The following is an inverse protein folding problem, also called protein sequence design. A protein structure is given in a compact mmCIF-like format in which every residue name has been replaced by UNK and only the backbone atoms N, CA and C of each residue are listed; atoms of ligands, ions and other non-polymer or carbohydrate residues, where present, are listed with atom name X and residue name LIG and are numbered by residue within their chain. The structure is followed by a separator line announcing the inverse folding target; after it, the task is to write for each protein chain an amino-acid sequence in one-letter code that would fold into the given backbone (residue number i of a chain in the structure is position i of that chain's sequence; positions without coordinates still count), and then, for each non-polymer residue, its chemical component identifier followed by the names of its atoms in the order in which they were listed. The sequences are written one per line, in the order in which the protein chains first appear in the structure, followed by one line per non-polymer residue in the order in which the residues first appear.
data_IF_467897692978
#
_entry.id   IF_467897692978
#
_cell.length_a   1.000
_cell.length_b   1.000
_cell.length_c   1.000
_cell.angle_alpha   90.00
_cell.angle_beta   90.00
_cell.angle_gamma   90.00
#
_symmetry.space_group_name_H-M   'P 1'
#
loop_
_entity.id
_entity.type
_entity.pdbx_description
1 polymer ?
#
# COMPACT_ATOMS: atom_id res chain seq x y z
N UNK A 1 6.23 16.42 -18.96
CA UNK A 1 4.88 16.98 -18.12
C UNK A 1 4.25 18.02 -19.40
N UNK A 2 2.53 17.82 -18.84
CA UNK A 2 1.98 18.75 -19.91
C UNK A 2 2.29 20.28 -19.81
N UNK A 3 1.99 20.47 -20.92
CA UNK A 3 2.25 21.68 -21.19
C UNK A 3 1.28 22.76 -20.33
N UNK A 4 1.66 23.70 -19.22
CA UNK A 4 0.26 23.90 -18.33
C UNK A 4 -0.21 24.94 -19.31
N UNK A 5 -1.83 24.80 -19.07
CA UNK A 5 -2.75 25.05 -19.75
C UNK A 5 -2.90 24.47 -21.20
N UNK A 6 -2.34 23.37 -21.04
CA UNK A 6 -3.09 22.20 -22.06
C UNK A 6 -4.70 21.46 -21.42
N UNK A 7 -5.41 20.95 -22.92
CA UNK A 7 -6.33 20.34 -22.01
C UNK A 7 -6.22 19.09 -21.09
N UNK A 8 -4.51 18.85 -21.31
CA UNK A 8 -4.12 17.73 -20.50
C UNK A 8 -3.47 17.64 -18.81
N UNK A 9 -3.49 19.55 -18.84
CA UNK A 9 -3.25 19.80 -17.63
C UNK A 9 -4.44 20.05 -16.78
N UNK A 10 -5.84 20.46 -17.63
CA UNK A 10 -6.91 20.87 -16.95
C UNK A 10 -7.25 19.57 -16.20
N UNK A 11 -7.34 18.47 -17.33
CA UNK A 11 -7.57 16.93 -16.77
C UNK A 11 -6.92 16.48 -15.15
N UNK A 12 -5.64 16.83 -15.13
CA UNK A 12 -4.95 16.39 -14.23
C UNK A 12 -5.46 17.07 -13.06
N UNK A 13 -5.51 18.46 -12.88
CA UNK A 13 -6.57 19.46 -12.21
C UNK A 13 -7.81 18.71 -11.57
N UNK A 14 -8.21 18.72 -12.81
CA UNK A 14 -10.08 17.91 -11.80
C UNK A 14 -9.58 16.79 -11.54
N UNK A 15 -9.17 15.92 -12.02
CA UNK A 15 -8.70 14.28 -11.08
C UNK A 15 -8.13 14.41 -9.51
N UNK A 16 -7.28 15.60 -9.74
CA UNK A 16 -6.87 16.06 -8.38
C UNK A 16 -7.90 17.05 -6.96
N UNK A 17 -9.10 17.42 -7.58
CA UNK A 17 -9.80 17.97 -7.34
C UNK A 17 -10.78 16.80 -6.78
N UNK A 18 -10.98 16.29 -7.57
CA UNK A 18 -12.14 14.71 -7.25
C UNK A 18 -11.68 14.13 -6.49
N UNK A 19 -10.30 13.29 -6.61
CA UNK A 19 -9.45 12.66 -5.59
C UNK A 19 -9.26 13.58 -3.64
N UNK A 20 -8.77 14.75 -4.26
CA UNK A 20 -8.83 15.87 -2.69
C UNK A 20 -9.98 15.65 -1.82
N UNK A 21 -11.28 16.14 -2.78
CA UNK A 21 -12.64 15.93 -2.40
C UNK A 21 -12.84 14.50 -1.48
N UNK A 22 -12.65 13.59 -1.96
CA UNK A 22 -13.06 11.87 -1.91
C UNK A 22 -11.89 11.54 -0.20
N UNK A 23 -10.82 11.95 -0.70
CA UNK A 23 -9.49 11.27 0.18
C UNK A 23 -9.63 12.39 1.59
N UNK A 24 -10.20 13.30 1.73
CA UNK A 24 -10.58 14.22 2.43
C UNK A 24 -11.56 13.68 3.99
N UNK A 25 -12.06 12.65 3.64
CA UNK A 25 -13.10 12.41 3.99
C UNK A 25 -12.24 11.05 4.71
N UNK A 26 -11.22 10.34 4.69
CA UNK A 26 -10.76 9.08 5.28
C UNK A 26 -10.62 8.94 6.78
N UNK A 27 -9.77 10.11 7.58
CA UNK A 27 -9.74 10.51 8.78
C UNK A 27 -10.85 10.24 9.15
N UNK A 28 -11.93 10.29 8.84
CA UNK A 28 -13.20 10.00 9.75
C UNK A 28 -14.26 8.77 9.38
N UNK A 29 -13.58 8.50 8.23
CA UNK A 29 -14.65 7.02 7.73
C UNK A 29 -13.45 5.78 8.24
N UNK A 30 -12.24 5.86 8.24
CA UNK A 30 -11.02 5.12 7.89
C UNK A 30 -9.96 5.24 8.61
N UNK A 31 -10.10 5.04 10.18
CA UNK A 31 -9.05 5.83 11.32
C UNK A 31 -7.76 4.59 11.48
N UNK A 32 -8.28 3.35 11.09
CA UNK A 32 -7.51 2.50 10.77
C UNK A 32 -6.10 2.75 9.63
N UNK A 33 -6.74 3.56 8.34
CA UNK A 33 -5.72 3.69 7.61
C UNK A 33 -5.98 4.88 6.90
N UNK A 34 -5.63 6.01 7.89
CA UNK A 34 -5.61 7.52 7.84
C UNK A 34 -4.49 7.77 7.13
N UNK A 35 -3.24 7.00 6.51
CA UNK A 35 -2.40 7.56 5.92
C UNK A 35 -2.43 7.30 4.28
N UNK A 36 -3.84 7.03 3.79
CA UNK A 36 -4.34 6.48 2.47
C UNK A 36 -5.24 8.45 2.05
N UNK A 37 -4.47 9.31 2.58
CA UNK A 37 -5.23 10.77 2.17
C UNK A 37 -4.47 11.45 0.86
N UNK A 38 -5.34 12.61 0.95
CA UNK A 38 -4.23 13.66 -0.40
C UNK A 38 -3.12 13.78 -0.17
N UNK A 39 -2.24 14.06 0.93
CA UNK A 39 -0.88 13.77 0.98
C UNK A 39 -0.62 12.87 0.33
N UNK A 40 -0.90 11.53 0.87
CA UNK A 40 -0.08 10.12 0.13
C UNK A 40 -0.56 9.90 -1.37
N UNK A 41 -1.62 10.56 -1.72
CA UNK A 41 -2.02 10.71 -3.38
C UNK A 41 -0.79 11.79 -3.90
N UNK A 42 -0.91 12.66 -3.18
CA UNK A 42 0.46 13.50 -4.11
C UNK A 42 2.05 13.12 -4.31
N UNK A 43 2.01 12.61 -3.35
CA UNK A 43 3.80 11.83 -2.67
C UNK A 43 3.84 10.65 -3.77
N UNK A 44 2.90 9.78 -4.28
CA UNK A 44 2.75 8.66 -5.07
C UNK A 44 2.88 9.40 -7.05
N UNK A 45 2.71 10.68 -6.79
CA UNK A 45 2.62 11.30 -8.22
C UNK A 45 3.83 11.83 -8.67
N UNK A 46 4.98 12.34 -7.41
CA UNK A 46 6.13 12.91 -7.31
C UNK A 46 7.23 11.52 -7.31
N UNK A 47 6.71 10.72 -6.91
CA UNK A 47 7.37 9.16 -6.73
C UNK A 47 7.48 8.46 -8.08
N UNK A 48 6.00 8.60 -8.96
CA UNK A 48 5.80 8.03 -9.82
C UNK A 48 6.54 9.14 -11.09
N UNK A 49 6.94 10.48 -10.98
CA UNK A 49 7.60 11.47 -11.73
C UNK A 49 9.16 11.07 -11.48
N UNK A 50 9.64 10.66 -10.40
CA UNK A 50 11.02 10.40 -10.30
C UNK A 50 11.37 9.58 -10.87
N UNK A 51 10.50 8.28 -10.75
CA UNK A 51 10.89 7.55 -11.98
C UNK A 51 10.67 7.36 -13.43
N UNK A 52 10.27 8.40 -13.84
CA UNK A 52 10.28 8.77 -15.38
C UNK A 52 11.60 8.90 -15.80
N UNK A 53 12.37 9.41 -15.03
CA UNK A 53 13.78 9.61 -15.29
C UNK A 53 14.50 8.25 -15.58
N UNK A 54 14.02 7.18 -15.36
CA UNK A 54 14.17 6.09 -15.13
C UNK A 54 13.92 5.25 -16.68
N UNK A 55 12.41 4.97 -16.60
CA UNK A 55 11.66 4.02 -17.38
C UNK A 55 11.55 4.60 -18.73
N UNK A 56 12.21 6.31 -18.55
CA UNK A 56 11.93 7.01 -19.93
C UNK A 56 10.60 8.14 -19.82
N UNK A 57 10.82 9.32 -20.52
CA UNK A 57 9.95 10.35 -19.86
C UNK A 57 8.90 10.14 -20.51
N UNK A 58 7.31 10.53 -19.53
CA UNK A 58 6.06 10.06 -20.03
C UNK A 58 6.07 11.10 -20.84
N UNK A 59 4.66 10.49 -21.90
CA UNK A 59 4.00 11.50 -23.02
C UNK A 59 2.94 11.72 -21.53
N UNK A 60 2.44 12.86 -22.80
CA UNK A 60 1.15 13.54 -21.89
C UNK A 60 0.02 12.69 -21.45
N UNK A 61 -0.62 12.05 -22.36
CA UNK A 61 -1.49 11.02 -22.41
C UNK A 61 -1.20 9.89 -20.55
N UNK A 62 0.32 9.51 -21.06
CA UNK A 62 0.79 8.79 -20.33
C UNK A 62 0.95 9.23 -18.57
N UNK A 63 1.09 10.87 -18.92
CA UNK A 63 1.37 11.69 -17.65
C UNK A 63 -0.12 11.60 -16.94
N UNK A 64 -0.78 12.32 -17.48
CA UNK A 64 -2.12 12.47 -16.72
C UNK A 64 -2.92 11.65 -16.79
N UNK A 65 -2.36 10.12 -17.37
CA UNK A 65 -3.17 8.67 -16.80
C UNK A 65 -2.76 8.29 -15.10
N UNK A 66 -1.19 8.61 -15.29
CA UNK A 66 -0.43 8.89 -13.53
C UNK A 66 -1.31 9.53 -12.85
N UNK A 67 -1.24 11.04 -12.95
CA UNK A 67 -1.41 11.98 -12.04
C UNK A 67 -3.05 11.45 -11.54
N UNK A 68 -4.28 11.20 -12.22
CA UNK A 68 -5.21 10.54 -11.96
C UNK A 68 -5.20 9.65 -11.63
N UNK A 69 -4.62 8.56 -11.91
CA UNK A 69 -4.81 7.08 -11.32
C UNK A 69 -3.85 7.35 -9.76
N UNK A 70 -3.40 8.13 -9.51
CA UNK A 70 -2.77 8.43 -8.15
C UNK A 70 -3.48 9.38 -7.10
N UNK A 71 -3.71 9.88 -7.31
CA UNK A 71 -5.28 10.45 -7.00
C UNK A 71 -6.55 9.84 -6.54
N UNK A 72 -6.80 9.01 -7.44
CA UNK A 72 -7.81 8.51 -7.36
C UNK A 72 -7.40 6.75 -6.94
N UNK A 73 -6.92 6.30 -6.82
CA UNK A 73 -6.18 4.99 -6.46
C UNK A 73 -7.22 4.12 -4.98
N UNK A 74 -7.05 5.22 -3.67
CA UNK A 74 -7.31 5.02 -2.74
C UNK A 74 -8.70 5.31 -1.97
N UNK A 75 -9.36 6.36 -3.50
CA UNK A 75 -10.61 6.79 -2.91
C UNK A 75 -11.74 5.78 -2.57
N UNK A 76 -11.70 4.20 -2.82
CA UNK A 76 -12.91 3.31 -2.44
C UNK A 76 -12.14 3.25 -0.85
N UNK A 77 -11.23 3.85 -0.16
CA UNK A 77 -10.70 3.90 1.70
C UNK A 77 -11.46 4.99 1.83
N UNK A 78 -11.84 5.86 1.16
CA UNK A 78 -12.27 7.11 1.86
C UNK A 78 -13.61 7.67 1.37
N UNK A 79 -15.11 6.38 1.13
CA UNK A 79 -16.28 6.86 0.66
C UNK A 79 -17.23 6.26 2.02
N UNK A 80 -18.64 6.66 2.00
CA UNK A 80 -19.38 6.10 2.90
C UNK A 80 -19.89 5.13 2.23
N UNK A 81 -20.43 4.32 3.36
CA UNK A 81 -21.02 2.58 3.27
C UNK A 81 -21.70 2.88 2.20
N UNK A 82 -22.93 3.75 2.25
CA UNK A 82 -24.50 4.19 1.50
C UNK A 82 -23.67 4.27 -0.26
N UNK A 83 -21.70 4.89 -0.17
CA UNK A 83 -21.67 5.00 -1.53
C UNK A 83 -21.17 4.04 -1.69
N UNK A 84 -20.50 3.47 -1.34
CA UNK A 84 -19.65 2.06 -1.73
C UNK A 84 -20.76 1.42 -2.13
N UNK A 85 -22.01 0.88 -1.16
CA UNK A 85 -23.27 0.16 -1.88
C UNK A 85 -23.53 0.55 -2.92
N UNK A 86 -23.55 1.93 -3.01
CA UNK A 86 -24.39 2.62 -4.46
C UNK A 86 -23.48 2.15 -5.60
N UNK A 87 -22.34 2.12 -5.42
CA UNK A 87 -21.15 1.74 -6.56
C UNK A 87 -21.71 0.20 -7.37
N UNK A 88 -21.81 -0.70 -6.46
CA UNK A 88 -22.76 -2.08 -6.18
C UNK A 88 -20.85 -3.02 -7.24
N UNK A 89 -20.10 -2.81 -6.40
CA UNK A 89 -19.08 -3.67 -7.05
C UNK A 89 -19.35 -5.31 -7.17
N UNK A 90 -19.53 -6.12 -7.91
CA UNK A 90 -19.99 -7.22 -8.46
C UNK A 90 -18.65 -8.31 -8.29
N UNK A 91 -18.88 -9.37 -7.54
CA UNK A 91 -17.89 -10.41 -7.82
C UNK A 91 -16.90 -10.76 -9.18
N UNK A 92 -18.01 -10.75 -9.99
CA UNK A 92 -17.70 -10.62 -11.32
C UNK A 92 -16.62 -9.83 -12.57
N UNK A 93 -16.40 -8.34 -11.39
CA UNK A 93 -15.41 -7.22 -11.51
C UNK A 93 -14.14 -7.41 -10.95
N UNK A 94 -14.21 -8.26 -9.83
CA UNK A 94 -12.82 -8.56 -9.02
C UNK A 94 -12.55 -9.57 -9.92
N UNK A 95 -13.17 -10.76 -9.80
CA UNK A 95 -12.64 -12.23 -10.44
C UNK A 95 -11.87 -12.01 -12.04
N UNK A 96 -12.47 -10.61 -12.71
CA UNK A 96 -11.93 -10.70 -14.19
C UNK A 96 -10.73 -9.92 -13.95
N UNK A 97 -10.27 -9.73 -12.95
CA UNK A 97 -8.42 -9.34 -12.48
C UNK A 97 -8.03 -9.99 -11.78
N UNK A 98 -8.94 -10.43 -10.95
CA UNK A 98 -7.86 -11.79 -9.83
C UNK A 98 -8.61 -12.71 -9.48
N UNK A 99 -9.15 -13.82 -10.03
CA UNK A 99 -10.06 -15.07 -9.87
C UNK A 99 -9.71 -15.85 -8.58
N UNK A 100 -8.06 -16.18 -8.54
CA UNK A 100 -7.78 -16.68 -6.84
C UNK A 100 -7.73 -15.95 -5.92
N UNK A 101 -7.56 -14.32 -6.20
CA UNK A 101 -8.07 -13.23 -4.81
C UNK A 101 -9.88 -13.57 -4.32
N UNK A 102 -10.67 -13.59 -5.58
CA UNK A 102 -11.81 -13.18 -5.25
C UNK A 102 -12.33 -14.72 -4.21
N UNK A 103 -11.77 -15.85 -4.58
CA UNK A 103 -11.69 -17.12 -3.55
C UNK A 103 -11.10 -17.09 -2.53
N UNK A 104 -10.10 -16.15 -2.06
CA UNK A 104 -10.00 -16.08 -0.74
C UNK A 104 -10.95 -15.12 0.03
N UNK A 105 -11.36 -13.68 -0.66
CA UNK A 105 -12.27 -12.99 -0.27
C UNK A 105 -13.41 -14.02 0.27
N UNK A 106 -13.93 -15.11 -0.55
CA UNK A 106 -15.24 -15.38 -0.54
C UNK A 106 -15.16 -16.38 0.74
N UNK A 107 -13.66 -17.06 0.79
CA UNK A 107 -13.03 -17.99 2.20
C UNK A 107 -13.34 -16.66 3.55
N UNK A 108 -12.63 -15.90 3.42
CA UNK A 108 -12.46 -14.85 4.49
C UNK A 108 -13.63 -13.77 4.59
N UNK A 109 -14.40 -13.47 4.35
CA UNK A 109 -15.37 -12.34 3.63
C UNK A 109 -16.93 -12.88 2.88
N UNK A 110 -16.87 -13.51 2.76
CA UNK A 110 -18.27 -14.23 2.11
C UNK A 110 -19.86 -13.40 3.00
N UNK A 111 -19.67 -12.74 3.89
CA UNK A 111 -20.67 -12.34 4.39
C UNK A 111 -20.78 -10.87 3.83
N UNK A 112 -20.17 -10.07 3.12
CA UNK A 112 -20.24 -8.75 2.42
C UNK A 112 -20.42 -8.68 0.37
N UNK A 113 -20.59 -10.23 0.60
CA UNK A 113 -21.21 -10.86 -1.28
C UNK A 113 -23.00 -10.97 -0.94
N UNK A 114 -23.48 -10.05 -1.32
CA UNK A 114 -25.04 -10.24 -1.37
C UNK A 114 -25.39 -9.81 -2.75
N UNK A 115 -26.18 -11.42 -3.14
CA UNK A 115 -26.82 -10.50 -4.73
C UNK A 115 -25.41 -10.94 -5.68
N UNK A 116 -24.43 -11.13 -5.41
CA UNK A 116 -23.04 -10.95 -5.87
C UNK A 116 -22.07 -10.39 -6.28
N UNK A 117 -22.90 -9.14 -5.00
CA UNK A 117 -22.25 -7.61 -5.27
C UNK A 117 -21.69 -7.47 -3.52
N UNK A 118 -20.53 -6.70 -3.62
CA UNK A 118 -19.80 -6.32 -2.05
C UNK A 118 -21.10 -5.60 -1.53
N UNK A 119 -21.91 -5.21 -0.03
CA UNK A 119 -22.26 -4.83 0.24
C UNK A 119 -22.19 -4.70 1.76
N UNK A 120 -21.76 -3.62 2.75
CA UNK A 120 -21.51 -3.09 3.86
C UNK A 120 -23.10 -3.25 4.22
N UNK A 121 -23.52 -3.54 5.16
CA UNK A 121 -24.26 -3.97 6.14
C UNK A 121 -24.61 -2.53 7.56
N UNK A 122 -23.36 -2.18 7.49
CA UNK A 122 -23.28 -1.29 8.69
C UNK A 122 -23.33 0.49 7.89
N UNK A 123 -23.82 1.34 8.53
CA UNK A 123 -23.64 2.71 8.33
C UNK A 123 -23.06 3.71 9.22
N UNK A 124 -22.46 3.12 10.34
CA UNK A 124 -21.50 3.43 11.57
C UNK A 124 -20.77 4.06 10.49
N UNK A 125 -20.15 4.90 11.73
CA UNK A 125 -18.82 6.04 11.39
C UNK A 125 -18.13 6.28 12.95
N UNK A 126 -17.15 6.26 13.00
CA UNK A 126 -15.89 5.11 12.25
C UNK A 126 -16.37 3.55 11.98
N UNK A 127 -16.03 3.04 10.72
CA UNK A 127 -16.61 1.75 10.49
C UNK A 127 -16.13 0.97 11.75
N UNK A 128 -16.85 -0.24 11.87
CA UNK A 128 -15.71 -1.39 12.19
C UNK A 128 -14.27 -1.89 12.17
N UNK A 129 -13.77 -2.45 12.60
CA UNK A 129 -12.14 -2.80 12.47
C UNK A 129 -12.60 -3.71 11.02
N UNK A 130 -13.60 -4.70 11.31
CA UNK A 130 -13.60 -5.85 10.01
C UNK A 130 -14.57 -4.97 8.78
N UNK A 131 -15.31 -4.04 9.08
CA UNK A 131 -15.87 -3.53 7.84
C UNK A 131 -14.73 -2.65 6.80
N UNK A 132 -13.80 -2.20 7.86
CA UNK A 132 -12.53 -1.03 7.12
C UNK A 132 -11.83 -2.42 6.22
N UNK A 133 -11.17 -3.62 6.99
CA UNK A 133 -10.82 -4.41 6.35
C UNK A 133 -11.17 -5.14 5.39
N UNK A 134 -12.34 -5.11 5.05
CA UNK A 134 -13.37 -5.62 3.91
C UNK A 134 -13.06 -5.09 2.70
N UNK A 135 -13.58 -3.80 3.56
CA UNK A 135 -13.34 -2.18 2.27
C UNK A 135 -11.82 -2.28 1.76
N UNK A 136 -10.72 -2.45 2.64
CA UNK A 136 -9.94 -2.55 2.29
C UNK A 136 -9.08 -3.33 1.58
N UNK A 137 -9.17 -4.85 1.01
CA UNK A 137 -9.17 -5.93 0.51
C UNK A 137 -9.90 -5.53 -0.70
N UNK A 138 -11.05 -4.75 -0.53
CA UNK A 138 -11.58 -4.72 -1.82
C UNK A 138 -11.54 -2.89 -2.58
N UNK A 139 -10.78 -2.56 -2.39
CA UNK A 139 -10.81 -0.58 -2.40
C UNK A 139 -9.79 -0.42 -3.44
N UNK A 140 -9.30 -1.42 -4.08
CA UNK A 140 -9.55 -1.31 -5.32
C UNK A 140 -10.25 -1.28 -6.59
N UNK A 141 -10.92 -1.88 -6.88
CA UNK A 141 -12.17 -1.81 -7.13
C UNK A 141 -13.16 -1.31 -6.76
N UNK A 142 -13.37 -1.06 -5.98
CA UNK A 142 -14.67 0.49 -4.96
C UNK A 142 -14.01 1.86 -6.06
N UNK A 143 -12.40 2.21 -5.65
CA UNK A 143 -12.08 3.03 -6.67
C UNK A 143 -12.14 3.27 -8.06
N UNK A 144 -11.84 1.57 -8.69
CA UNK A 144 -12.28 1.48 -10.11
C UNK A 144 -13.50 2.11 -10.49
N UNK A 145 -14.69 1.57 -9.71
CA UNK A 145 -16.37 1.86 -10.00
C UNK A 145 -16.27 3.21 -9.23
N UNK A 146 -15.65 4.06 -8.37
CA UNK A 146 -15.91 5.60 -8.25
C UNK A 146 -15.66 6.05 -9.61
N UNK A 147 -14.11 5.59 -9.90
CA UNK A 147 -13.68 6.70 -11.44
C UNK A 147 -14.71 6.34 -12.35
N UNK A 148 -15.49 5.39 -12.92
CA UNK A 148 -16.31 5.15 -13.77
C UNK A 148 -17.49 5.31 -13.57
N UNK A 149 -17.75 5.82 -12.61
CA UNK A 149 -19.14 6.98 -12.29
C UNK A 149 -19.34 8.10 -12.37
N UNK A 150 -17.95 8.71 -11.82
CA UNK A 150 -17.81 10.24 -11.16
C UNK A 150 -16.72 11.04 -11.97
N UNK A 151 -16.21 10.30 -12.79
CA UNK A 151 -14.65 10.84 -13.64
C UNK A 151 -15.62 11.67 -15.14
N UNK A 152 -16.69 10.82 -15.21
CA UNK A 152 -17.26 10.78 -16.79
C UNK A 152 -17.72 12.27 -16.29
N UNK A 153 -18.66 12.82 -15.84
CA UNK A 153 -19.50 13.82 -15.56
C UNK A 153 -18.26 14.92 -15.12
N UNK A 154 -17.39 14.82 -14.52
CA UNK A 154 -16.33 15.45 -13.62
C UNK A 154 -15.91 16.16 -15.37
N UNK A 155 -15.55 15.50 -16.23
CA UNK A 155 -14.34 15.58 -17.55
C UNK A 155 -15.69 15.96 -18.78
N UNK A 156 -16.84 16.32 -18.29
CA UNK A 156 -17.88 16.18 -19.87
C UNK A 156 -17.04 17.26 -20.31
N UNK A 157 -17.15 18.55 -19.89
CA UNK A 157 -17.02 19.98 -20.82
C UNK A 157 -15.48 19.30 -21.53
N UNK A 158 -14.76 19.42 -21.01
CA UNK A 158 -13.22 19.17 -21.25
C UNK A 158 -13.19 17.96 -21.97
N UNK A 159 -13.95 16.68 -22.53
CA UNK A 159 -13.71 15.62 -23.03
C UNK A 159 -14.08 16.42 -25.07
N UNK A 160 -14.89 17.41 -24.67
CA UNK A 160 -15.44 17.69 -25.78
C UNK A 160 -14.06 18.68 -26.51
N UNK A 161 -12.74 19.02 -26.08
CA UNK A 161 -11.75 19.19 -26.85
C UNK A 161 -10.91 18.45 -27.05
N UNK A 162 -10.61 17.01 -27.53
CA UNK A 162 -10.29 15.71 -27.76
C UNK A 162 -11.07 15.11 -28.42
N UNK A 163 -10.51 13.76 -29.00
CA UNK A 163 -11.20 13.05 -30.21
C UNK A 163 -12.41 12.03 -29.46
N UNK A 164 -13.06 11.82 -30.52
CA UNK A 164 -14.28 11.02 -29.95
C UNK A 164 -14.42 9.69 -28.92
N UNK A 165 -15.35 10.23 -28.28
CA UNK A 165 -15.35 9.23 -27.10
C UNK A 165 -14.18 9.21 -25.91
N UNK A 166 -13.62 9.90 -26.17
CA UNK A 166 -12.61 10.03 -24.97
C UNK A 166 -12.73 10.37 -23.32
N UNK A 167 -14.28 10.71 -23.48
CA UNK A 167 -14.95 11.14 -22.19
C UNK A 167 -15.36 10.07 -21.73
N UNK A 168 -15.22 8.74 -22.40
CA UNK A 168 -16.05 7.41 -22.15
C UNK A 168 -14.48 6.29 -21.85
N UNK A 169 -13.57 6.74 -22.64
CA UNK A 169 -12.00 5.60 -22.79
C UNK A 169 -11.41 6.02 -21.73
N UNK A 170 -11.27 7.66 -21.46
CA UNK A 170 -10.30 7.88 -20.48
C UNK A 170 -10.70 7.36 -18.82
N UNK A 171 -11.73 7.30 -18.86
CA UNK A 171 -12.44 7.29 -17.26
C UNK A 171 -12.16 5.43 -16.71
N UNK A 172 -12.41 4.40 -17.86
CA UNK A 172 -11.92 3.30 -18.26
C UNK A 172 -10.46 2.95 -17.55
N UNK A 173 -9.56 3.70 -19.15
CA UNK A 173 -8.06 3.20 -18.59
C UNK A 173 -7.93 3.84 -17.02
N UNK A 174 -8.69 5.13 -16.68
CA UNK A 174 -7.73 5.21 -15.15
C UNK A 174 -8.22 4.11 -14.13
N UNK A 175 -9.72 3.54 -14.68
CA UNK A 175 -10.41 2.96 -13.58
C UNK A 175 -9.74 1.43 -13.74
N UNK A 176 -8.81 0.79 -14.86
CA UNK A 176 -8.64 0.05 -14.78
C UNK A 176 -6.94 -0.03 -14.22
N UNK A 177 -6.32 1.32 -14.77
CA UNK A 177 -5.46 1.53 -13.27
C UNK A 177 -5.26 1.70 -12.17
N UNK A 178 -6.26 2.30 -11.61
CA UNK A 178 -6.56 1.88 -10.22
C UNK A 178 -6.96 0.48 -9.82
N UNK A 179 -7.50 -0.43 -10.30
CA UNK A 179 -7.59 -1.86 -9.93
C UNK A 179 -6.63 -2.18 -9.81
N UNK A 180 -5.78 -2.02 -10.76
CA UNK A 180 -4.49 -3.03 -11.27
C UNK A 180 -3.15 -2.57 -10.65
N UNK A 181 -3.49 -1.44 -9.50
CA UNK A 181 -2.48 -0.80 -8.71
C UNK A 181 -2.10 -1.95 -7.13
N UNK A 182 -4.03 -3.31 -7.14
CA UNK A 182 -3.47 -4.04 -6.56
C UNK A 182 -2.28 -5.44 -6.43
N UNK A 183 -1.98 -5.68 -5.47
CA UNK A 183 -0.72 -6.55 -5.66
C UNK A 183 -1.42 -8.08 -6.27
N UNK A 184 -2.81 -8.35 -5.72
CA UNK A 184 -3.44 -8.96 -5.93
C UNK A 184 -4.21 -9.89 -7.62
N UNK A 185 -3.54 -8.30 -8.51
CA UNK A 185 -3.53 -8.56 -10.37
C UNK A 185 -2.04 -8.63 -10.82
N UNK A 186 -1.89 -9.78 -11.33
CA UNK A 186 -1.12 -10.08 -12.43
C UNK A 186 -1.34 -8.97 -13.34
N UNK A 187 -0.24 -8.22 -13.08
CA UNK A 187 -0.45 -7.00 -14.65
C UNK A 187 -0.07 -7.96 -15.64
N UNK A 188 -0.58 -6.97 -17.00
CA UNK A 188 -0.36 -7.84 -18.21
C UNK A 188 -0.12 -5.96 -18.92
N UNK A 189 0.65 -6.87 -20.41
CA UNK A 189 1.21 -5.88 -21.29
C UNK A 189 -0.52 -5.14 -22.08
N UNK A 190 -0.98 -4.24 -21.85
CA UNK A 190 -2.50 -3.66 -22.16
C UNK A 190 -2.28 -2.40 -23.26
N UNK A 191 -2.25 -2.69 -24.02
CA UNK A 191 -1.67 -1.54 -25.07
C UNK A 191 -3.12 -0.54 -25.57
N UNK A 192 -3.41 0.84 -25.42
CA UNK A 192 -4.60 2.08 -25.57
C UNK A 192 -3.51 2.77 -26.77
N UNK A 193 -4.38 2.98 -27.51
CA UNK A 193 -4.54 4.46 -28.08
C UNK A 193 -5.33 5.59 -27.87
N UNK A 194 -5.06 6.38 -27.36
CA UNK A 194 -5.68 7.90 -26.58
C UNK A 194 -5.23 9.13 -27.49
N UNK A 195 -5.81 10.12 -28.32
CA UNK A 195 -5.09 11.20 -28.93
C UNK A 195 -3.81 11.11 -29.49
N UNK A 196 -3.90 10.23 -30.54
CA UNK A 196 -2.45 9.74 -30.99
C UNK A 196 -1.33 9.41 -30.00
N UNK A 197 -1.52 9.03 -28.80
CA UNK A 197 -0.23 8.67 -28.04
C UNK A 197 -1.18 7.52 -27.49
N UNK A 198 0.33 6.72 -27.57
CA UNK A 198 0.37 5.19 -27.26
C UNK A 198 0.89 4.93 -24.90
N UNK A 199 -0.23 4.08 -25.04
CA UNK A 199 -0.18 3.91 -23.41
C UNK A 199 -0.05 2.17 -23.31
N UNK A 200 0.93 2.00 -22.30
CA UNK A 200 0.90 0.61 -21.68
C UNK A 200 0.35 0.21 -20.37
N UNK A 201 -0.57 0.05 -20.20
CA UNK A 201 -1.44 0.02 -18.92
C UNK A 201 -0.73 -0.96 -17.85
N UNK A 202 -0.28 -2.34 -18.51
CA UNK A 202 0.51 -2.97 -17.82
C UNK A 202 2.15 -2.06 -16.79
N UNK A 203 2.67 -1.16 -17.97
CA UNK A 203 4.02 -0.47 -17.40
C UNK A 203 3.08 0.74 -16.47
N UNK A 204 2.37 1.74 -16.43
CA UNK A 204 1.73 2.13 -15.88
C UNK A 204 1.31 2.31 -14.83
N UNK A 205 0.84 0.89 -14.41
CA UNK A 205 0.12 0.35 -13.64
C UNK A 205 1.83 0.04 -12.50
N UNK A 206 2.56 -0.49 -13.19
CA UNK A 206 3.78 -1.22 -12.29
C UNK A 206 4.10 -0.11 -11.96
N UNK A 207 4.46 0.97 -12.88
CA UNK A 207 4.81 2.73 -12.04
C UNK A 207 4.39 2.91 -10.87
N UNK A 208 2.74 3.08 -11.21
CA UNK A 208 1.88 3.29 -9.79
C UNK A 208 2.20 2.70 -8.68
N UNK A 209 2.03 1.20 -8.57
CA UNK A 209 2.62 0.19 -7.94
C UNK A 209 4.00 0.74 -7.24
N UNK A 210 5.09 0.75 -7.93
CA UNK A 210 6.46 1.13 -7.14
C UNK A 210 6.27 2.66 -6.58
N UNK A 211 5.29 3.43 -7.05
CA UNK A 211 4.97 4.72 -6.36
C UNK A 211 4.27 5.24 -5.10
N UNK A 212 3.33 4.12 -5.24
CA UNK A 212 2.91 3.89 -3.66
C UNK A 212 3.20 3.29 -2.70
N UNK A 213 4.07 2.05 -3.18
CA UNK A 213 4.84 1.44 -1.98
C UNK A 213 6.32 2.32 -1.33
N UNK A 214 6.67 3.65 -2.28
CA UNK A 214 7.44 4.18 -1.60
C UNK A 214 7.14 5.20 -0.67
N UNK A 215 6.14 5.99 -0.85
CA UNK A 215 5.33 6.43 0.57
C UNK A 215 5.34 5.96 1.95
N UNK A 216 6.30 5.32 2.55
CA UNK A 216 6.05 4.89 4.01
C UNK A 216 7.22 5.51 4.78
N UNK A 217 7.69 6.92 5.07
CA UNK A 217 8.46 7.74 5.82
C UNK A 217 8.22 8.07 6.95
N UNK A 218 8.48 8.34 8.35
CA UNK A 218 7.87 9.05 9.21
C UNK A 218 7.53 10.35 9.12
N UNK A 219 7.90 11.71 8.23
CA UNK A 219 7.14 11.99 8.18
C UNK A 219 5.72 12.26 7.86
N UNK A 220 5.21 10.99 7.60
CA UNK A 220 3.80 10.87 7.61
C UNK A 220 3.38 10.71 8.24
N UNK A 221 3.72 10.06 9.59
CA UNK A 221 3.44 8.88 10.19
C UNK A 221 3.18 10.49 11.93
N UNK A 222 4.17 11.09 12.16
CA UNK A 222 4.73 12.07 13.35
C UNK A 222 3.44 12.73 13.75
N UNK A 223 2.37 13.59 12.69
CA UNK A 223 0.74 14.22 13.01
C UNK A 223 0.06 13.29 13.36
N UNK A 224 0.19 12.36 13.87
CA UNK A 224 -1.13 11.14 13.25
C UNK A 224 -0.96 10.24 14.70
N UNK A 225 0.22 10.26 15.77
CA UNK A 225 1.07 9.34 16.14
C UNK A 225 0.29 9.19 17.68
N UNK A 226 -0.34 9.99 17.98
CA UNK A 226 -0.56 10.27 19.80
C UNK A 226 -2.10 10.12 20.10
N UNK A 227 -2.79 10.15 19.22
CA UNK A 227 -4.19 9.88 19.64
C UNK A 227 -4.59 8.51 18.77
N UNK A 228 -4.14 8.22 17.49
CA UNK A 228 -4.52 7.37 16.56
C UNK A 228 -3.12 5.71 17.09
N UNK A 229 -2.25 5.49 18.12
CA UNK A 229 -1.76 4.63 18.75
C UNK A 229 -2.65 3.97 19.53
N UNK A 230 -2.92 4.91 20.15
CA UNK A 230 -4.05 4.14 21.43
C UNK A 230 -5.17 3.63 20.79
N UNK A 231 -6.28 3.98 19.83
CA UNK A 231 -7.34 3.56 19.12
C UNK A 231 -6.45 2.28 18.16
N UNK A 232 -5.87 2.27 17.58
CA UNK A 232 -4.65 1.10 16.76
C UNK A 232 -4.26 0.28 17.61
N UNK A 233 -3.87 0.36 19.01
CA UNK A 233 -3.09 -0.59 19.59
C UNK A 233 -3.84 -1.99 20.23
N UNK A 234 -4.96 -1.23 20.41
CA UNK A 234 -6.44 -2.42 21.32
C UNK A 234 -7.15 -3.19 20.09
N UNK A 235 -7.14 -2.19 18.63
CA UNK A 235 -7.98 -3.03 17.45
C UNK A 235 -7.61 -3.08 16.39
N UNK A 236 -6.42 -3.05 15.97
CA UNK A 236 -5.79 -3.85 14.69
C UNK A 236 -4.56 -3.83 14.65
N UNK A 237 -3.78 -5.42 15.08
CA UNK A 237 -2.38 -5.37 15.35
C UNK A 237 -1.70 -5.52 13.74
N UNK A 238 -2.60 -5.82 12.48
CA UNK A 238 -2.00 -5.96 11.47
C UNK A 238 -1.57 -4.74 10.95
N UNK A 239 -2.25 -3.47 11.64
CA UNK A 239 -2.05 -1.81 11.11
C UNK A 239 -1.07 -1.58 11.72
N UNK A 240 -0.93 -2.10 13.11
CA UNK A 240 0.53 -1.67 14.10
C UNK A 240 1.58 -1.53 14.02
N UNK A 241 2.02 -2.67 13.14
CA UNK A 241 3.71 -3.34 12.41
C UNK A 241 3.44 -2.10 11.35
N UNK A 242 2.60 -2.05 10.15
CA UNK A 242 2.93 -0.61 9.71
C UNK A 242 3.26 0.54 9.83
N UNK A 243 2.53 1.11 11.42
CA UNK A 243 2.70 1.93 11.54
C UNK A 243 4.12 2.56 12.53
N UNK A 244 4.27 1.27 13.37
CA UNK A 244 5.92 1.05 13.97
C UNK A 244 7.02 1.11 13.01
N UNK A 245 6.86 0.16 12.36
CA UNK A 245 7.97 0.19 11.49
C UNK A 245 8.35 1.58 10.26
N UNK A 246 6.91 1.91 9.98
CA UNK A 246 7.36 3.61 9.27
C UNK A 246 8.12 4.30 10.27
N UNK A 247 6.96 4.28 11.34
CA UNK A 247 8.29 5.12 12.02
C UNK A 247 9.52 5.91 12.32
N UNK A 248 10.10 4.56 11.97
CA UNK A 248 11.39 4.48 11.84
C UNK A 248 12.12 5.07 10.52
N UNK A 249 11.18 5.18 9.17
CA UNK A 249 12.14 5.12 7.88
C UNK A 249 11.78 7.39 8.14
N UNK A 250 13.47 7.25 7.96
CA UNK A 250 13.49 8.80 7.89
C UNK A 250 12.92 9.10 6.33
N UNK A 251 13.33 8.48 5.46
CA UNK A 251 12.66 9.21 4.31
C UNK A 251 13.13 8.06 3.02
N UNK A 252 12.52 8.28 1.95
CA UNK A 252 12.65 7.08 0.77
C UNK A 252 12.79 7.80 -0.45
N UNK A 253 13.59 7.95 -1.02
CA UNK A 253 14.06 8.62 -2.48
C UNK A 253 14.57 7.62 -3.58
N UNK A 254 14.04 8.34 -4.76
CA UNK A 254 15.04 7.57 -5.72
C UNK A 254 16.41 8.96 -6.59
N UNK A 255 17.14 8.28 -6.54
CA UNK A 255 18.21 8.77 -7.41
C UNK A 255 19.09 7.64 -8.28
N UNK A 256 19.25 8.60 -9.59
CA UNK A 256 19.92 7.58 -10.73
C UNK A 256 19.81 6.22 -10.67
N UNK A 257 18.72 5.61 -10.74
CA UNK A 257 18.03 4.33 -10.40
C UNK A 257 18.25 3.39 -9.92
N UNK A 258 18.27 4.27 -8.16
CA UNK A 258 18.81 3.45 -7.01
C UNK A 258 17.71 3.99 -6.19
N UNK A 259 16.69 3.02 -5.28
CA UNK A 259 15.94 3.95 -4.33
C UNK A 259 16.54 3.14 -2.55
N UNK A 260 16.54 4.30 -2.64
CA UNK A 260 17.34 4.44 -1.04
C UNK A 260 15.92 4.57 0.23
N UNK A 261 16.47 3.94 1.45
CA UNK A 261 15.58 3.95 2.68
C UNK A 261 16.41 4.28 3.49
N UNK A 262 16.30 5.12 4.12
CA UNK A 262 16.92 5.83 5.33
C UNK A 262 16.66 5.79 6.22
N UNK A 263 16.67 5.02 7.45
CA UNK A 263 16.08 4.93 8.86
C UNK A 263 17.19 5.68 9.70
N UNK A 264 15.99 6.08 10.31
CA UNK A 264 16.75 7.21 11.76
C UNK A 264 16.76 6.24 13.16
N UNK A 265 17.21 5.09 13.48
CA UNK A 265 17.54 4.75 14.61
C UNK A 265 19.42 3.76 14.30
N UNK A 266 19.84 4.28 15.24
CA UNK A 266 20.83 3.68 15.65
C UNK A 266 21.17 2.47 16.38
N UNK A 267 21.45 1.32 15.14
CA UNK A 267 21.64 -0.43 15.93
C UNK A 267 22.23 -0.62 16.70
N UNK A 268 21.84 0.07 18.20
CA UNK A 268 22.66 0.25 19.17
C UNK A 268 22.21 -0.13 20.44
N UNK A 269 21.15 -0.61 20.38
CA UNK A 269 20.17 -1.19 21.33
C UNK A 269 19.12 -2.46 20.60
N UNK A 270 18.31 -2.93 21.44
CA UNK A 270 17.60 -4.56 21.22
C UNK A 270 16.32 -3.52 20.54
N UNK A 271 15.85 -2.81 20.88
CA UNK A 271 14.65 -2.08 20.36
C UNK A 271 15.10 -1.93 19.01
N UNK A 272 15.70 -1.02 18.74
CA UNK A 272 16.44 -0.60 17.39
C UNK A 272 16.97 -1.27 16.38
N UNK A 273 17.36 -3.08 16.97
CA UNK A 273 17.97 -4.08 16.28
C UNK A 273 16.38 -4.60 15.53
N UNK A 274 15.57 -4.76 16.83
CA UNK A 274 13.61 -5.32 16.23
C UNK A 274 13.14 -4.47 15.19
N UNK A 275 12.99 -3.14 15.42
CA UNK A 275 12.83 -2.22 14.81
C UNK A 275 13.45 -2.30 13.03
N UNK A 276 14.25 -2.21 13.10
CA UNK A 276 15.90 -1.92 11.69
C UNK A 276 15.33 -3.75 10.97
N UNK A 277 14.92 -4.84 11.81
CA UNK A 277 14.25 -6.46 10.92
C UNK A 277 13.10 -6.08 10.73
N UNK A 278 12.49 -5.61 10.89
CA UNK A 278 10.99 -4.83 10.99
C UNK A 278 10.77 -4.39 9.89
N UNK A 279 11.91 -3.16 9.51
CA UNK A 279 11.68 -2.47 8.48
C UNK A 279 12.00 -2.91 7.22
N UNK A 280 12.87 -3.82 7.28
CA UNK A 280 14.21 -4.57 6.37
C UNK A 280 13.09 -5.58 5.83
N UNK A 281 12.36 -6.49 6.92
CA UNK A 281 11.91 -7.70 6.42
C UNK A 281 10.01 -7.26 6.17
N UNK A 282 9.48 -6.87 6.48
CA UNK A 282 8.73 -6.36 6.02
C UNK A 282 8.13 -5.18 5.00
N UNK A 283 8.58 -3.82 6.14
CA UNK A 283 8.20 -2.75 4.85
C UNK A 283 9.24 -2.48 3.46
N UNK A 284 10.36 -3.01 3.71
CA UNK A 284 11.30 -3.13 2.49
C UNK A 284 11.00 -4.54 1.91
N UNK A 285 11.31 -5.31 2.39
CA UNK A 285 10.72 -6.86 1.59
C UNK A 285 9.05 -6.94 0.90
N UNK A 286 8.64 -7.28 2.27
CA UNK A 286 7.08 -7.27 1.52
C UNK A 286 6.20 -6.25 0.73
N UNK A 287 6.42 -5.18 1.13
CA UNK A 287 5.76 -4.26 0.79
C UNK A 287 6.65 -3.56 -0.65
N UNK A 288 8.10 -2.89 -0.44
CA UNK A 288 8.36 -2.47 -2.01
C UNK A 288 8.86 -3.22 -2.60
N UNK A 289 9.53 -4.48 -2.44
CA UNK A 289 10.56 -5.78 -2.93
C UNK A 289 9.60 -6.17 -3.85
N UNK A 290 8.36 -6.59 -3.70
CA UNK A 290 6.93 -7.32 -4.91
C UNK A 290 6.45 -6.32 -5.58
N UNK A 291 6.35 -5.05 -5.80
CA UNK A 291 6.40 -4.03 -6.42
C UNK A 291 7.36 -3.62 -7.40
N UNK A 292 8.36 -3.55 -6.95
CA UNK A 292 9.81 -3.34 -7.14
C UNK A 292 10.04 -4.89 -8.70
N UNK A 293 9.68 -5.73 -8.06
CA UNK A 293 9.88 -7.18 -9.20
C UNK A 293 8.72 -7.03 -10.21
N UNK A 294 7.71 -6.32 -9.71
CA UNK A 294 6.85 -6.01 -11.51
C UNK A 294 7.40 -5.18 -12.14
N UNK A 295 7.62 -4.03 -11.28
CA UNK A 295 8.42 -2.80 -11.71
C UNK A 295 9.43 -3.44 -13.40
N UNK A 296 10.30 -3.89 -12.74
CA UNK A 296 11.24 -4.52 -13.32
C UNK A 296 10.84 -5.79 -14.33
N UNK A 297 9.68 -6.32 -14.46
CA UNK A 297 8.88 -7.50 -15.54
C UNK A 297 8.56 -6.71 -16.21
N UNK A 298 7.76 -5.63 -15.85
CA UNK A 298 7.39 -4.98 -17.85
C UNK A 298 7.81 -3.68 -17.61
N UNK A 299 9.01 -2.70 -17.28
CA UNK A 299 9.53 -2.11 -17.57
C UNK A 299 11.07 -2.28 -18.20
N UNK A 300 11.46 -3.55 -18.12
CA UNK A 300 12.62 -3.97 -18.03
C UNK A 300 13.58 -3.10 -17.76
N UNK A 301 13.15 -2.36 -16.69
CA UNK A 301 14.31 -1.52 -15.93
C UNK A 301 14.77 -2.19 -14.48
N UNK A 302 15.91 -2.68 -14.29
CA UNK A 302 16.24 -2.92 -12.49
C UNK A 302 16.92 -2.00 -12.38
N UNK A 303 16.09 -1.17 -10.73
CA UNK A 303 17.14 -0.14 -9.65
C UNK A 303 17.36 -1.33 -8.74
N UNK A 304 18.19 -0.25 -8.62
CA UNK A 304 19.43 -0.72 -7.08
C UNK A 304 18.28 -0.44 -6.02
N UNK A 305 18.65 -1.24 -5.06
CA UNK A 305 17.84 -1.00 -3.64
C UNK A 305 19.07 -0.86 -2.99
N UNK A 306 19.02 0.19 -1.80
CA UNK A 306 19.78 0.32 -0.54
C UNK A 306 19.21 0.66 0.74
N UNK A 307 19.13 0.56 1.82
CA UNK A 307 18.76 0.70 2.69
C UNK A 307 20.09 1.05 4.11
N UNK A 308 19.83 2.09 4.42
CA UNK A 308 20.79 2.65 5.03
C UNK A 308 20.61 3.61 6.50
N UNK A 309 20.95 2.96 7.86
CA UNK A 309 20.90 3.57 8.80
C UNK A 309 22.07 4.91 9.66
N UNK A 310 21.33 5.33 10.15
CA UNK A 310 22.00 6.63 10.68
C UNK A 310 23.34 6.71 11.43
N UNK A 311 22.93 5.46 12.36
CA UNK A 311 24.36 5.51 12.41
C UNK A 311 24.64 3.79 12.74
N UNK A 312 25.73 3.04 12.26
CA UNK A 312 26.58 2.26 12.26
C UNK A 312 27.33 2.27 13.45
N UNK A 313 27.66 1.53 14.34
CA UNK A 313 28.31 1.34 15.34
C UNK A 313 30.09 1.49 14.76
N UNK A 314 30.16 1.47 13.23
CA UNK A 314 31.43 1.28 12.49
C UNK A 314 31.81 2.84 11.60
N UNK A 315 30.48 3.19 11.57
CA UNK A 315 30.34 4.38 10.32
C UNK A 315 30.08 4.06 8.95
N UNK A 316 30.16 2.97 8.76
CA UNK A 316 30.01 2.24 6.95
C UNK A 316 28.67 1.90 7.02
N UNK A 317 27.76 2.20 6.02
CA UNK A 317 26.73 1.92 5.51
C UNK A 317 26.27 0.70 5.25
N UNK A 318 25.82 0.02 6.15
CA UNK A 318 25.15 -1.78 6.07
C UNK A 318 24.63 -1.95 4.78
N UNK A 319 24.83 -2.30 3.60
CA UNK A 319 24.06 -2.28 2.55
C UNK A 319 23.81 -3.71 2.32
N UNK A 320 22.12 -4.00 3.07
CA UNK A 320 21.43 -5.07 2.68
C UNK A 320 21.12 -5.14 1.08
N UNK A 321 21.45 -6.43 0.21
CA UNK A 321 21.63 -6.61 -0.88
C UNK A 321 20.06 -7.22 -0.68
N UNK A 322 19.14 -6.86 -2.21
CA UNK A 322 17.70 -7.82 -2.82
C UNK A 322 17.89 -9.05 -2.36
N UNK A 323 18.73 -9.79 -2.66
CA UNK A 323 18.38 -11.13 -2.56
C UNK A 323 18.88 -11.53 -1.07
N UNK A 324 19.50 -11.01 -0.13
CA UNK A 324 19.52 -11.14 1.31
C UNK A 324 17.87 -11.35 1.98
N UNK A 325 17.61 -10.03 1.73
CA UNK A 325 16.43 -9.45 2.26
C UNK A 325 15.27 -10.44 1.83
N UNK A 326 15.14 -11.00 0.44
CA UNK A 326 13.95 -12.01 -0.35
C UNK A 326 14.16 -13.33 0.69
N UNK A 327 15.46 -13.64 0.50
CA UNK A 327 15.67 -15.02 1.52
C UNK A 327 15.39 -14.94 2.96
N UNK A 328 16.13 -13.96 3.68
CA UNK A 328 15.36 -14.05 4.90
C UNK A 328 14.03 -13.96 5.35
N UNK A 329 13.12 -12.82 4.40
CA UNK A 329 11.60 -12.37 4.48
C UNK A 329 11.51 -14.32 4.43
N UNK A 330 11.50 -14.84 3.35
CA UNK A 330 10.78 -16.14 3.02
C UNK A 330 11.02 -16.59 3.85
N UNK A 331 12.38 -17.02 4.96
CA UNK A 331 12.26 -17.83 5.99
C UNK A 331 12.33 -16.92 7.34
N UNK A 332 11.32 -16.44 7.79
CA UNK A 332 10.92 -15.67 9.07
C UNK A 332 9.33 -16.31 8.88
N UNK A 333 8.75 -16.35 7.50
CA UNK A 333 7.44 -16.60 7.48
C UNK A 333 6.91 -18.12 7.68
N UNK A 334 8.08 -18.68 7.36
CA UNK A 334 8.20 -20.20 7.89
C UNK A 334 8.45 -20.45 9.23
N UNK A 335 8.82 -19.18 9.94
CA UNK A 335 8.32 -19.25 11.30
C UNK A 335 6.95 -19.48 12.01
N UNK A 336 7.01 -21.38 12.62
CA UNK A 336 6.01 -21.24 13.59
C UNK A 336 5.88 -20.84 14.74
N UNK A 337 5.72 -19.65 15.18
CA UNK A 337 5.51 -19.13 16.53
C UNK A 337 4.04 -19.74 17.14
N UNK A 338 3.34 -21.08 17.38
CA UNK A 338 2.62 -21.13 17.89
C UNK A 338 2.78 -21.63 19.43
N UNK A 339 3.19 -20.41 20.10
CA UNK A 339 3.29 -20.22 21.57
C UNK A 339 2.63 -19.25 22.12
N UNK A 340 2.20 -19.31 23.40
CA UNK A 340 1.49 -19.10 24.31
C UNK A 340 0.86 -17.39 23.99
N UNK A 341 2.39 -16.56 23.62
CA UNK A 341 1.61 -14.76 23.35
C UNK A 341 1.20 -15.07 21.57
N UNK A 342 1.36 -15.88 21.03
CA UNK A 342 0.62 -15.64 19.61
C UNK A 342 -0.65 -16.36 19.56
N UNK A 343 -0.86 -17.07 20.69
CA UNK A 343 -2.49 -17.40 20.77
C UNK A 343 -3.05 -15.98 21.75
N UNK A 344 -2.07 -15.51 22.64
CA UNK A 344 -3.02 -13.66 23.31
C UNK A 344 -3.15 -12.97 22.29
N UNK A 345 -2.21 -13.00 21.27
CA UNK A 345 -2.61 -11.87 20.53
C UNK A 345 -3.72 -11.78 19.91
N UNK A 346 -3.64 -13.62 19.17
CA UNK A 346 -4.52 -14.21 17.77
C UNK A 346 -6.32 -13.89 19.07
N UNK A 347 -6.09 -14.21 20.16
CA UNK A 347 -7.69 -14.55 20.89
C UNK A 347 -8.18 -12.96 21.12
N UNK A 348 -7.08 -11.74 21.89
CA UNK A 348 -7.13 -10.16 21.61
C UNK A 348 -8.12 -10.30 19.89
N UNK A 349 -7.14 -9.91 19.16
CA UNK A 349 -8.23 -10.07 17.89
C UNK A 349 -9.44 -10.94 17.68
N UNK A 350 -9.53 -12.09 18.05
CA UNK A 350 -10.82 -12.65 17.67
C UNK A 350 -11.51 -12.28 18.72
N UNK A 351 -11.22 -12.14 20.29
CA UNK A 351 -12.93 -11.07 20.78
C UNK A 351 -12.95 -9.96 19.85
N UNK A 352 -12.11 -9.52 19.68
CA UNK A 352 -13.11 -8.00 18.73
C UNK A 352 -14.26 -8.11 17.41
N UNK A 353 -13.49 -9.26 16.89
CA UNK A 353 -14.25 -10.10 15.71
C UNK A 353 -15.54 -10.79 15.96
N UNK A 354 -15.72 -11.05 17.77
CA UNK A 354 -16.72 -11.82 17.83
C UNK A 354 -18.07 -11.42 18.20
N UNK A 355 -17.85 -9.70 17.85
CA UNK A 355 -19.29 -9.29 17.68
C UNK A 355 -20.19 -9.06 15.97
N UNK A 356 -18.84 -10.18 15.01
CA UNK A 356 -19.08 -10.55 13.52
C UNK A 356 -18.84 -12.01 13.36
N UNK A 357 -20.11 -12.30 12.54
CA UNK A 357 -20.00 -13.55 12.45
C UNK A 357 -19.08 -13.82 11.48
N UNK A 358 -17.60 -14.30 11.85
CA UNK A 358 -16.56 -14.96 11.13
C UNK A 358 -15.16 -14.69 12.15
N UNK A 359 -14.86 -15.38 12.23
CA UNK A 359 -13.52 -15.36 12.66
C UNK A 359 -12.87 -15.12 11.19
N UNK A 360 -11.23 -14.35 11.73
CA UNK A 360 -10.76 -14.25 10.37
C UNK A 360 -9.69 -15.45 10.55
N UNK A 361 -9.57 -16.30 9.44
CA UNK A 361 -8.52 -17.21 9.48
C UNK A 361 -6.72 -16.71 8.97
N UNK A 362 -6.98 -15.40 9.16
CA UNK A 362 -5.09 -15.08 9.15
C UNK A 362 -4.52 -14.72 10.43
N UNK A 363 -3.83 -16.23 10.43
CA UNK A 363 -2.87 -16.23 11.62
C UNK A 363 -2.07 -14.42 12.19
N UNK A 364 -1.75 -14.43 13.10
CA UNK A 364 -1.01 -12.94 13.39
C UNK A 364 0.40 -14.01 13.13
N UNK A 365 0.91 -13.00 12.50
CA UNK A 365 2.62 -13.71 11.66
C UNK A 365 3.61 -12.65 12.54
N UNK A 366 4.89 -13.54 12.46
CA UNK A 366 6.18 -12.63 13.06
C UNK A 366 6.08 -10.67 13.25
N UNK A 367 5.38 -10.42 12.37
CA UNK A 367 5.37 -9.21 12.68
C UNK A 367 4.63 -8.35 12.93
N UNK A 368 3.44 -9.39 13.73
CA UNK A 368 2.37 -8.55 14.59
C UNK A 368 3.49 -9.00 15.65
N UNK A 369 3.29 -9.73 16.12
CA UNK A 369 3.71 -9.92 17.60
C UNK A 369 5.40 -9.23 17.80
N UNK A 370 6.00 -9.05 16.57
CA UNK A 370 7.14 -8.32 16.93
C UNK A 370 7.10 -6.76 17.35
N UNK A 371 5.74 -6.33 16.73
CA UNK A 371 5.54 -5.08 16.70
C UNK A 371 5.00 -4.52 18.39
N UNK A 372 4.20 -5.58 18.24
CA UNK A 372 3.30 -5.62 19.68
C UNK A 372 4.40 -5.37 21.05
N UNK A 373 5.48 -6.41 20.49
CA UNK A 373 6.89 -6.37 21.84
C UNK A 373 7.53 -5.63 21.66
N UNK A 374 7.88 -4.70 20.73
CA UNK A 374 7.90 -2.99 21.11
C UNK A 374 7.41 -1.91 21.72
N UNK A 375 5.92 -1.89 21.07
CA UNK A 375 4.67 -1.32 21.51
C UNK A 375 5.09 -1.51 22.82
N UNK A 376 5.01 -2.39 23.81
CA UNK A 376 4.66 -3.02 25.35
C UNK A 376 6.46 -2.68 26.00
N UNK A 377 7.41 -2.42 25.73
CA UNK A 377 8.91 -2.44 25.64
C UNK A 377 9.50 -3.93 26.61
N UNK A 378 8.63 -5.28 26.15
CA UNK A 378 8.96 -6.28 26.62
C UNK A 378 10.53 -6.82 25.77
N UNK A 379 11.07 -6.55 26.66
CA UNK A 379 13.01 -6.82 26.25
C UNK A 379 12.86 -8.16 26.45
N UNK A 380 12.30 -8.83 27.16
CA UNK A 380 12.76 -10.48 27.04
C UNK A 380 11.86 -10.88 25.86
N UNK A 381 10.59 -10.69 25.46
CA UNK A 381 10.32 -11.24 24.09
C UNK A 381 11.57 -10.88 23.39
N UNK A 382 11.28 -9.13 23.16
CA UNK A 382 11.98 -9.05 21.77
C UNK A 382 13.34 -9.61 21.75
N UNK A 383 14.04 -10.08 22.33
CA UNK A 383 15.67 -10.85 22.81
C UNK A 383 15.07 -12.29 22.12
N UNK A 384 13.99 -13.18 22.30
CA UNK A 384 13.72 -14.30 21.44
C UNK A 384 13.34 -14.42 20.67
N UNK A 385 12.23 -13.21 20.08
CA UNK A 385 12.12 -12.99 18.64
C UNK A 385 13.53 -12.92 18.09
N UNK A 386 14.01 -11.60 18.20
CA UNK A 386 15.45 -12.25 17.20
C UNK A 386 16.75 -12.73 17.23
N UNK A 387 16.77 -13.49 18.55
CA UNK A 387 17.29 -14.88 18.86
C UNK A 387 16.97 -15.52 17.34
N UNK A 388 15.36 -15.83 17.74
CA UNK A 388 14.68 -16.75 16.45
C UNK A 388 14.99 -16.40 15.20
N UNK A 389 15.01 -14.98 15.14
CA UNK A 389 15.15 -14.43 13.99
C UNK A 389 16.38 -14.39 13.12
N UNK A 390 17.31 -14.36 13.91
CA UNK A 390 18.97 -14.16 13.52
C UNK A 390 19.02 -15.81 13.29
N UNK A 391 18.38 -17.25 14.14
CA UNK A 391 18.70 -18.74 14.34
C UNK A 391 18.32 -18.83 12.38
N UNK A 392 17.11 -18.64 11.74
CA UNK A 392 17.14 -18.46 10.41
C UNK A 392 17.66 -17.81 9.20
N UNK A 393 18.06 -16.68 9.93
CA UNK A 393 18.78 -15.19 8.87
C UNK A 393 19.73 -15.29 9.71
N UNK A 394 21.34 -15.64 10.07
CA UNK A 394 22.31 -15.82 10.15
C UNK A 394 22.97 -15.04 8.93
N UNK A 395 22.39 -14.43 8.14
CA UNK A 395 22.91 -13.69 7.21
C UNK A 395 22.50 -11.76 7.62
N UNK A 396 21.68 -11.80 8.61
CA UNK A 396 20.99 -10.45 8.88
C UNK A 396 21.91 -10.87 10.49
N UNK A 397 23.06 -11.25 10.68
CA UNK A 397 24.34 -10.43 11.41
C UNK A 397 24.21 -9.11 10.44
N UNK A 398 23.06 -8.05 10.76
CA UNK A 398 23.28 -6.78 11.53
C UNK A 398 24.59 -6.90 11.89
N UNK A 399 25.43 -5.80 11.63
CA UNK A 399 27.02 -5.32 12.11
C UNK A 399 26.38 -5.20 13.42
N UNK A 400 26.48 -6.63 14.29
CA UNK A 400 26.06 -6.40 15.84
C UNK A 400 26.77 -7.54 16.59
N UNK A 401 28.35 -7.47 16.06
CA UNK A 401 28.75 -7.74 17.46
C UNK A 401 28.97 -6.76 18.15
N UNK A 402 27.83 -6.36 19.37
CA UNK A 402 28.90 -5.50 20.53
C UNK A 402 29.58 -7.24 21.46
N UNK A 403 31.15 -6.85 20.95
CA UNK A 403 32.10 -7.88 21.79
C UNK A 403 32.25 -7.33 23.38
#
# INVERSE_FOLDING_TARGET
MPVRGTPWDEICGLCTELGDFALGFQRMLFPYFVLHDHIHAKNVVCNARALSDIVGPFNEAEYAALVCASYLHDVGMALPPGMINKLSVHERYIGSDSPDFLNKLHKDFREYFEGGSFKLKNSSYPLSSRDADAVRKVHPWISGRYVESYLPDTIEELSLKFEQGFGQRFPRIISTMVRWHSKEVILKRNEHQLEGYKLDLGKLSAVLRLADAMDFSRGRTKFISDHLIEEVRDRSPSQLKHWIFKMAVKSVHIKHGVISVEINESISDLENECTALGVLLFEVAENLLKDLEAFTKYTGRDLGLVVRFEHSSDGEPLNVNRKMINECSNRIKGLNLQDEYSREIERRISEEYSGSRGHPTERVDFFDILAHALLEGDQNRLYNLLDRAKSVCPEIRLPLSIS
#
